data_IF_550460070520
#
_entry.id   IF_550460070520
#
_cell.length_a   1.000
_cell.length_b   1.000
_cell.length_c   1.000
_cell.angle_alpha   90.00
_cell.angle_beta   90.00
_cell.angle_gamma   90.00
#
_symmetry.space_group_name_H-M   'P 1'
#
loop_
_entity.id
_entity.type
_entity.pdbx_description
1 polymer ?
#
# COMPACT_ATOMS: atom_id res chain seq x y z
N UNK A 1 -2.53 -9.01 13.31
CA UNK A 1 -4.09 -9.97 12.45
C UNK A 1 -3.15 -10.91 11.33
N UNK A 2 -4.23 -12.12 11.24
CA UNK A 2 -4.12 -12.95 10.07
C UNK A 2 -4.58 -12.81 9.32
N UNK A 3 -5.69 -13.96 8.63
CA UNK A 3 -6.17 -13.64 7.63
C UNK A 3 -6.82 -12.57 7.49
N UNK A 4 -7.25 -12.03 6.96
CA UNK A 4 -7.94 -10.44 7.16
C UNK A 4 -8.42 -9.68 5.53
N UNK A 5 -8.98 -8.88 5.27
CA UNK A 5 -9.00 -7.82 4.66
C UNK A 5 -8.79 -6.58 5.22
N UNK A 6 -7.40 -6.00 4.39
CA UNK A 6 -7.40 -4.64 4.79
C UNK A 6 -7.55 -3.36 3.45
N UNK A 7 -8.54 -2.48 4.34
CA UNK A 7 -8.95 -1.64 3.16
C UNK A 7 -8.38 -0.18 3.52
N UNK A 8 -7.24 -0.09 2.67
CA UNK A 8 -7.09 2.00 3.05
C UNK A 8 -7.36 2.67 1.94
N UNK A 9 -8.03 4.02 2.30
CA UNK A 9 -8.45 5.00 1.50
C UNK A 9 -7.76 6.28 1.56
N UNK A 10 -7.23 6.80 0.60
CA UNK A 10 -5.94 7.68 0.62
C UNK A 10 -6.33 8.90 -0.26
N UNK A 11 -6.52 9.75 0.67
CA UNK A 11 -6.36 11.21 -0.47
C UNK A 11 -5.09 11.86 -1.34
N UNK A 12 -4.05 11.52 -0.46
CA UNK A 12 -2.55 11.59 -1.05
C UNK A 12 -1.53 10.62 -0.30
N UNK A 13 -0.67 10.44 -1.59
CA UNK A 13 -0.01 9.21 -0.89
C UNK A 13 1.54 10.60 -1.22
N UNK A 14 2.70 10.02 -0.13
CA UNK A 14 4.09 10.72 -0.27
C UNK A 14 4.36 10.49 -1.88
N UNK A 15 4.82 11.97 -2.03
CA UNK A 15 5.85 12.06 -3.07
C UNK A 15 6.59 13.08 -3.26
N UNK A 16 7.90 12.45 -4.17
CA UNK A 16 9.36 13.40 -4.08
C UNK A 16 10.11 12.89 -4.53
N UNK A 17 11.36 13.18 -4.23
CA UNK A 17 13.05 13.02 -4.17
C UNK A 17 13.04 12.34 -2.49
N UNK A 18 14.14 11.57 -2.71
CA UNK A 18 14.87 10.84 -1.50
C UNK A 18 13.97 10.47 -0.47
N UNK A 19 12.43 10.50 -0.72
CA UNK A 19 11.85 9.20 -0.15
C UNK A 19 10.94 8.28 -0.45
N UNK A 20 11.29 7.14 0.34
CA UNK A 20 10.76 5.52 0.41
C UNK A 20 8.94 5.50 0.91
N UNK A 21 8.30 5.76 0.63
CA UNK A 21 6.96 5.65 1.53
C UNK A 21 6.74 4.45 1.17
N UNK A 22 6.27 3.42 2.44
CA UNK A 22 5.77 2.41 2.08
C UNK A 22 3.93 2.40 3.24
N UNK A 23 3.07 1.75 2.41
CA UNK A 23 1.71 1.24 3.21
C UNK A 23 2.19 -0.37 3.80
N UNK A 24 1.88 -1.06 4.38
CA UNK A 24 2.67 -2.36 4.81
C UNK A 24 2.41 -3.31 5.97
N UNK A 25 2.42 -4.74 5.84
CA UNK A 25 2.30 -5.27 6.79
C UNK A 25 3.48 -6.40 7.32
N UNK A 26 3.94 -6.33 8.57
CA UNK A 26 4.89 -7.33 9.29
C UNK A 26 4.29 -8.14 9.90
N UNK A 27 5.87 -9.33 10.04
CA UNK A 27 5.23 -9.92 11.30
C UNK A 27 5.77 -9.26 12.66
N UNK A 28 4.29 -9.47 13.70
CA UNK A 28 4.72 -8.78 15.01
C UNK A 28 6.15 -9.44 15.92
N UNK A 29 6.95 -10.30 15.39
CA UNK A 29 8.52 -10.59 15.86
C UNK A 29 9.60 -10.00 14.90
N UNK A 30 9.29 -8.77 14.50
CA UNK A 30 10.35 -8.53 13.56
C UNK A 30 11.74 -8.44 13.90
N UNK A 31 11.95 -9.19 14.99
CA UNK A 31 13.56 -9.75 15.19
C UNK A 31 14.32 -10.92 14.77
N UNK A 32 12.97 -11.35 13.66
CA UNK A 32 13.00 -12.60 13.33
C UNK A 32 12.93 -12.30 11.25
N UNK A 33 12.24 -11.38 11.56
CA UNK A 33 12.64 -10.78 9.91
C UNK A 33 13.20 -12.03 9.04
N UNK A 34 13.39 -12.50 7.83
CA UNK A 34 11.63 -12.08 7.10
C UNK A 34 11.00 -13.22 7.07
N UNK A 35 11.26 -14.20 8.43
CA UNK A 35 10.23 -15.04 9.24
C UNK A 35 9.08 -14.43 9.29
N UNK A 36 8.36 -15.22 9.02
CA UNK A 36 6.95 -14.78 9.72
C UNK A 36 6.43 -13.68 8.53
N UNK A 37 6.49 -13.42 7.47
CA UNK A 37 6.47 -12.90 6.04
C UNK A 37 6.22 -11.11 6.15
N UNK A 38 6.17 -10.50 5.84
CA UNK A 38 6.01 -9.04 5.13
C UNK A 38 5.48 -8.77 4.00
N UNK A 39 4.42 -7.88 3.28
CA UNK A 39 3.34 -7.64 2.73
C UNK A 39 3.42 -6.07 2.12
N UNK A 40 3.79 -5.57 1.54
CA UNK A 40 3.65 -4.42 0.69
C UNK A 40 2.62 -4.30 -0.06
N UNK A 41 2.10 -3.52 0.34
CA UNK A 41 0.31 -3.10 0.06
C UNK A 41 0.36 -1.70 -1.02
N UNK A 42 1.18 -0.54 -0.44
CA UNK A 42 1.46 0.41 -1.20
C UNK A 42 2.88 0.97 -1.13
N UNK A 43 3.71 0.84 -1.98
CA UNK A 43 5.28 1.44 -1.94
C UNK A 43 5.48 1.63 -3.25
N UNK A 44 6.55 2.41 -3.45
CA UNK A 44 7.60 3.31 -4.07
C UNK A 44 9.13 4.37 -3.42
N UNK A 45 9.42 4.22 -4.27
CA UNK A 45 10.87 5.25 -4.05
C UNK A 45 11.07 5.97 -5.00
N UNK A 46 11.42 7.58 -4.96
CA UNK A 46 11.87 8.49 -5.72
C UNK A 46 10.41 9.21 -6.56
N UNK A 47 9.72 8.56 -6.91
CA UNK A 47 8.25 8.23 -7.34
C UNK A 47 8.99 8.02 -8.87
N UNK A 48 9.64 6.90 -9.20
CA UNK A 48 10.50 6.15 -9.80
C UNK A 48 9.29 5.83 -10.54
N UNK A 49 8.10 5.31 -10.04
CA UNK A 49 7.31 4.75 -11.04
C UNK A 49 5.95 5.34 -11.57
N UNK A 50 5.04 5.53 -11.93
CA UNK A 50 3.40 6.07 -12.09
C UNK A 50 2.46 5.18 -11.33
N UNK A 51 3.35 4.27 -11.02
CA UNK A 51 1.89 3.07 -10.56
C UNK A 51 2.95 2.19 -8.98
N UNK A 52 2.09 1.80 -8.52
CA UNK A 52 2.56 1.19 -7.25
C UNK A 52 2.97 -0.45 -7.31
N UNK A 53 4.57 -0.60 -6.72
CA UNK A 53 4.80 -2.03 -6.39
C UNK A 53 4.26 -2.56 -5.20
N UNK A 54 3.31 -3.84 -5.38
CA UNK A 54 3.18 -4.16 -4.33
C UNK A 54 4.16 -5.88 -3.62
N UNK A 55 4.96 -6.18 -3.06
CA UNK A 55 5.60 -6.71 -3.00
C UNK A 55 5.19 -7.81 -1.67
N UNK A 56 6.15 -9.29 -1.53
CA UNK A 56 5.81 -9.75 -0.42
C UNK A 56 7.17 -10.47 0.01
N UNK A 57 7.34 -10.93 1.13
CA UNK A 57 8.58 -10.84 1.35
C UNK A 57 8.67 -12.01 2.69
N UNK A 58 9.56 -13.07 2.07
CA UNK A 58 9.29 -14.39 3.46
C UNK A 58 10.78 -15.00 3.00
N UNK A 59 10.96 -15.83 4.09
CA UNK A 59 12.33 -16.44 4.31
C UNK A 59 12.64 -17.75 3.91
N UNK A 60 11.79 -18.06 2.63
CA UNK A 60 11.99 -19.35 2.19
C UNK A 60 11.96 -19.21 0.64
N UNK A 61 12.20 -19.75 0.33
CA UNK A 61 11.71 -20.35 -1.82
C UNK A 61 10.26 -20.60 -1.32
N UNK A 62 9.73 -19.45 -2.19
CA UNK A 62 7.71 -19.10 -2.24
C UNK A 62 8.03 -18.59 -3.44
N UNK A 63 7.35 -18.81 -4.72
CA UNK A 63 6.86 -18.35 -6.13
C UNK A 63 5.70 -17.71 -6.19
N UNK A 64 5.53 -16.59 -6.73
CA UNK A 64 4.31 -16.55 -7.84
C UNK A 64 4.39 -17.17 -9.01
N UNK A 65 3.08 -18.09 -8.81
CA UNK A 65 2.84 -18.93 -10.11
C UNK A 65 1.21 -18.68 -10.32
N UNK A 66 1.36 -18.54 -11.99
CA UNK A 66 -0.14 -18.41 -12.62
C UNK A 66 -0.87 -17.24 -12.25
N UNK A 67 -0.27 -16.21 -11.81
CA UNK A 67 -1.59 -15.22 -11.46
C UNK A 67 -2.61 -14.90 -12.32
N UNK A 68 -3.38 -14.59 -11.64
CA UNK A 68 -5.06 -14.10 -12.39
C UNK A 68 -5.02 -12.80 -11.92
N UNK A 69 -4.58 -11.85 -12.85
CA UNK A 69 -4.00 -9.87 -12.35
C UNK A 69 -4.16 -9.27 -13.60
N UNK A 70 -4.07 -8.09 -13.37
CA UNK A 70 -4.26 -6.97 -14.31
C UNK A 70 -2.99 -6.18 -14.23
N UNK A 71 -2.26 -6.47 -13.35
CA UNK A 71 -1.10 -5.80 -13.16
C UNK A 71 0.08 -7.11 -13.41
N UNK A 72 1.42 -6.27 -13.67
CA UNK A 72 2.48 -7.28 -14.19
C UNK A 72 3.76 -7.26 -12.97
N UNK A 73 3.63 -8.58 -13.15
CA UNK A 73 4.79 -9.30 -12.27
C UNK A 73 6.21 -9.48 -12.84
N UNK A 74 7.01 -8.11 -11.94
CA UNK A 74 8.43 -8.29 -11.93
C UNK A 74 9.29 -8.85 -11.39
N UNK A 75 9.08 -9.39 -10.46
CA UNK A 75 10.05 -10.76 -9.60
C UNK A 75 8.61 -11.43 -9.16
N UNK A 76 8.79 -13.32 -9.56
CA UNK A 76 7.78 -13.86 -9.10
C UNK A 76 8.55 -15.09 -7.78
N UNK A 77 9.59 -14.83 -7.15
CA UNK A 77 10.08 -15.23 -6.46
C UNK A 77 10.20 -14.31 -5.23
N UNK A 78 9.59 -14.78 -4.13
CA UNK A 78 9.29 -13.94 -2.68
C UNK A 78 10.41 -14.50 -1.47
N UNK A 79 11.25 -14.89 -1.78
CA UNK A 79 12.40 -15.14 -1.29
C UNK A 79 13.39 -14.30 -0.78
N UNK A 80 13.37 -13.30 0.86
CA UNK A 80 13.74 -12.61 0.82
C UNK A 80 15.62 -12.05 0.90
N UNK A 81 16.24 -13.53 0.61
CA UNK A 81 17.30 -13.57 0.02
C UNK A 81 17.97 -13.96 -0.75
N UNK A 82 17.00 -13.75 -1.74
CA UNK A 82 17.26 -13.59 -3.50
C UNK A 82 17.30 -12.41 -4.34
N UNK A 83 17.27 -12.52 -5.40
CA UNK A 83 17.07 -10.84 -5.82
C UNK A 83 17.06 -9.61 -5.65
N UNK A 84 18.25 -9.72 -4.85
CA UNK A 84 18.62 -8.40 -3.74
C UNK A 84 17.61 -7.81 -2.68
N UNK A 85 17.29 -8.66 -2.26
CA UNK A 85 16.28 -8.74 -0.97
C UNK A 85 15.13 -7.76 -2.01
N UNK A 86 14.50 -8.26 -2.66
CA UNK A 86 13.05 -7.14 -3.90
C UNK A 86 12.42 -8.09 -3.24
N UNK A 87 12.15 -9.63 -2.76
CA UNK A 87 11.00 -10.14 -2.40
C UNK A 87 10.16 -10.56 -4.16
N UNK A 88 9.27 -10.92 -4.03
CA UNK A 88 8.28 -10.87 -5.75
C UNK A 88 7.50 -9.67 -5.52
N UNK A 89 7.76 -9.08 -6.42
CA UNK A 89 6.83 -8.07 -6.92
C UNK A 89 5.96 -8.24 -8.01
N UNK A 90 4.83 -7.17 -7.80
CA UNK A 90 3.99 -7.21 -8.97
C UNK A 90 3.61 -5.50 -9.25
N UNK A 91 3.99 -5.02 -10.05
CA UNK A 91 3.26 -3.66 -10.57
C UNK A 91 1.73 -3.43 -10.58
N UNK A 92 1.35 -2.68 -9.82
CA UNK A 92 0.04 -2.30 -10.58
C UNK A 92 -0.36 -1.60 -11.41
N UNK A 93 0.46 -2.04 -12.87
CA UNK A 93 0.17 -0.44 -13.93
C UNK A 93 -0.89 -1.37 -15.30
N UNK A 94 -1.71 -2.40 -14.39
CA UNK A 94 -3.13 -2.62 -15.09
C UNK A 94 -3.72 -1.62 -16.13
N UNK A 95 -4.59 -1.58 -17.52
CA UNK A 95 -4.71 -0.64 -18.46
C UNK A 95 -6.06 0.19 -17.92
N UNK A 96 -6.55 -0.08 -16.44
CA UNK A 96 -8.32 0.08 -16.18
C UNK A 96 -7.49 0.86 -15.02
N UNK A 97 -6.36 0.48 -14.22
CA UNK A 97 -6.24 0.74 -12.71
C UNK A 97 -5.69 2.32 -13.14
N UNK A 98 -5.71 3.10 -14.35
CA UNK A 98 -4.99 4.49 -14.20
C UNK A 98 -3.79 4.63 -13.36
N UNK A 99 -3.47 5.73 -12.82
CA UNK A 99 -2.45 5.58 -12.32
C UNK A 99 -2.68 5.64 -10.49
N UNK A 100 -1.85 4.48 -10.07
CA UNK A 100 -1.93 3.78 -8.87
C UNK A 100 -1.10 4.71 -7.56
N UNK A 101 -0.55 5.29 -8.35
CA UNK A 101 0.90 6.38 -7.22
C UNK A 101 1.41 7.64 -7.92
N UNK A 102 1.87 8.36 -6.93
CA UNK A 102 2.50 9.64 -7.41
C UNK A 102 1.37 10.59 -7.48
N UNK A 103 1.89 11.85 -8.61
CA UNK A 103 1.36 13.01 -8.44
C UNK A 103 -0.15 13.13 -9.19
N UNK A 104 -0.41 11.93 -10.19
CA UNK A 104 -1.46 11.75 -11.12
C UNK A 104 -2.77 11.10 -10.22
N UNK A 105 -2.14 9.95 -9.53
CA UNK A 105 -3.11 9.45 -8.16
C UNK A 105 -3.94 11.17 -6.95
N UNK A 106 -2.66 11.52 -6.53
CA UNK A 106 -3.04 12.73 -5.71
C UNK A 106 -4.09 14.00 -6.44
N UNK A 107 -3.90 14.15 -8.07
CA UNK A 107 -4.80 15.23 -9.05
C UNK A 107 -6.18 14.63 -8.61
N UNK A 108 -6.32 13.16 -8.56
CA UNK A 108 -7.69 12.57 -9.13
C UNK A 108 -8.35 12.39 -7.24
N UNK A 109 -7.94 12.84 -6.46
CA UNK A 109 -7.83 12.66 -5.04
C UNK A 109 -7.74 11.35 -4.19
N UNK A 110 -6.78 10.46 -4.73
CA UNK A 110 -6.45 9.20 -3.99
C UNK A 110 -6.87 8.20 -4.81
N UNK A 111 -6.76 7.38 -4.18
CA UNK A 111 -7.53 6.04 -4.28
C UNK A 111 -7.79 4.93 -3.14
N UNK A 112 -8.36 3.94 -3.19
CA UNK A 112 -8.29 2.86 -2.35
C UNK A 112 -7.66 1.52 -2.68
N UNK A 113 -6.53 1.06 -1.62
CA UNK A 113 -6.05 -0.57 -2.17
C UNK A 113 -6.90 -0.81 -1.06
N UNK A 114 -7.34 -2.28 -1.46
CA UNK A 114 -7.72 -3.61 -0.48
C UNK A 114 -6.97 -4.58 -0.95
N UNK A 115 -6.77 -5.16 0.24
CA UNK A 115 -5.35 -6.74 0.29
C UNK A 115 -6.21 -7.72 1.27
N UNK A 116 -6.50 -8.89 0.02
CA UNK A 116 -7.33 -9.89 1.57
C UNK A 116 -5.79 -10.77 1.70
N UNK A 117 -5.53 -11.08 2.30
CA UNK A 117 -5.15 -12.00 3.07
C UNK A 117 -5.60 -13.68 3.58
N UNK A 118 -5.56 -14.67 2.47
CA UNK A 118 -6.79 -15.93 3.27
C UNK A 118 -5.98 -17.17 2.86
N UNK A 119 -5.46 -17.60 4.07
CA UNK A 119 -4.70 -19.11 3.49
C UNK A 119 -6.02 -20.17 3.99
N UNK A 120 -6.97 -20.28 4.59
CA UNK A 120 -7.95 -21.28 4.66
C UNK A 120 -8.07 -22.30 3.80
N UNK A 121 -8.27 -23.41 4.35
CA UNK A 121 -8.33 -24.26 2.95
C UNK A 121 -8.82 -24.34 1.69
N UNK A 122 -9.74 -23.29 1.23
CA UNK A 122 -10.38 -22.46 0.19
C UNK A 122 -10.15 -21.35 -0.21
N UNK A 123 -9.35 -20.72 1.00
CA UNK A 123 -8.46 -19.22 0.16
C UNK A 123 -7.83 -19.25 -0.87
N UNK A 124 -7.37 -18.08 -1.27
CA UNK A 124 -6.54 -17.88 -2.98
C UNK A 124 -5.30 -17.16 -2.09
N UNK A 125 -4.99 -16.95 -0.98
CA UNK A 125 -4.10 -16.51 -0.25
C UNK A 125 -3.71 -14.96 -0.49
N UNK A 126 -2.67 -14.17 -0.95
CA UNK A 126 -2.77 -12.81 -0.65
C UNK A 126 -3.16 -11.76 -2.45
N UNK A 127 -4.44 -11.37 -2.73
CA UNK A 127 -4.64 -10.97 -3.42
C UNK A 127 -5.08 -9.12 -3.23
N UNK A 128 -4.40 -7.87 -4.11
CA UNK A 128 -4.82 -7.01 -3.92
C UNK A 128 -5.66 -6.36 -5.14
N UNK A 129 -6.12 -5.40 -5.05
CA UNK A 129 -6.85 -4.18 -5.73
C UNK A 129 -6.75 -2.84 -5.09
N UNK A 130 -7.14 -2.50 -7.00
CA UNK A 130 -6.61 -1.22 -6.49
C UNK A 130 -7.64 -0.21 -7.68
N UNK A 131 -8.02 1.24 -6.71
CA UNK A 131 -9.28 1.77 -7.91
C UNK A 131 -8.94 3.22 -7.46
N UNK A 132 -8.83 4.20 -8.47
CA UNK A 132 -9.29 5.67 -8.21
C UNK A 132 -10.31 6.01 -7.30
N UNK A 133 -9.95 7.18 -6.92
CA UNK A 133 -11.11 7.82 -5.50
C UNK A 133 -12.63 7.80 -6.64
N UNK A 134 -13.30 7.23 -6.01
CA UNK A 134 -15.17 6.57 -6.37
C UNK A 134 -15.41 6.25 -7.16
N UNK A 135 -13.99 5.41 -7.91
CA UNK A 135 -14.26 4.09 -8.83
C UNK A 135 -14.48 2.60 -8.12
N UNK A 136 -14.02 2.27 -6.31
CA UNK A 136 -14.01 1.21 -5.94
C UNK A 136 -15.47 0.81 -5.96
N UNK A 137 -15.65 -0.36 -5.27
CA UNK A 137 -16.60 -0.84 -5.43
C UNK A 137 -17.80 0.09 -3.66
N UNK A 138 -19.35 -0.66 -3.95
CA UNK A 138 -20.14 0.38 -3.40
C UNK A 138 -20.34 -0.11 -1.80
N UNK A 139 -19.35 -1.52 -1.42
CA UNK A 139 -19.51 -1.96 -0.31
C UNK A 139 -18.42 -0.73 0.44
N UNK A 140 -17.32 -0.31 -0.34
CA UNK A 140 -15.88 0.38 -0.18
C UNK A 140 -15.94 2.00 0.09
N UNK A 141 -17.44 2.42 -0.72
CA UNK A 141 -17.60 3.39 -0.30
C UNK A 141 -18.19 4.27 0.81
N UNK A 142 -18.96 3.12 1.26
CA UNK A 142 -19.59 2.84 2.76
C UNK A 142 -19.25 2.01 3.28
N UNK A 143 -18.00 1.96 4.24
CA UNK A 143 -17.53 0.14 4.58
C UNK A 143 -18.83 -0.24 5.65
N UNK A 144 -19.02 -0.91 5.66
CA UNK A 144 -20.09 -1.94 6.32
C UNK A 144 -19.35 -3.09 7.39
N UNK A 145 -20.23 -3.79 7.66
CA UNK A 145 -19.75 -4.74 8.66
C UNK A 145 -18.85 -6.26 8.08
N UNK A 146 -19.40 -6.05 6.79
CA UNK A 146 -18.64 -7.04 5.56
C UNK A 146 -18.29 -6.44 4.72
N UNK A 147 -17.40 -7.22 3.63
CA UNK A 147 -17.10 -7.40 2.55
C UNK A 147 -16.80 -9.12 1.69
N UNK A 148 -16.98 -8.56 0.40
CA UNK A 148 -17.35 -9.73 -0.64
C UNK A 148 -16.04 -9.97 -1.52
N UNK A 149 -14.56 -10.46 -1.32
CA UNK A 149 -13.03 -9.45 -1.72
C UNK A 149 -13.51 -10.79 -3.71
N UNK A 150 -14.14 -11.67 -3.38
CA UNK A 150 -14.51 -12.33 -4.98
C UNK A 150 -15.38 -11.60 -5.54
N UNK A 151 -16.52 -10.46 -5.29
CA UNK A 151 -17.29 -9.58 -5.95
C UNK A 151 -16.40 -8.84 -6.50
N UNK A 152 -15.11 -8.01 -6.37
CA UNK A 152 -14.24 -7.45 -6.64
C UNK A 152 -13.69 -7.00 -8.25
N UNK A 153 -13.81 -8.65 -9.12
CA UNK A 153 -13.52 -8.84 -9.73
C UNK A 153 -11.83 -9.02 -9.99
N UNK A 154 -10.78 -8.93 -11.23
CA UNK A 154 -9.54 -9.47 -11.44
C UNK A 154 -9.04 -8.54 -10.58
N UNK A 155 -7.72 -9.07 -9.55
CA UNK A 155 -7.03 -7.85 -8.36
C UNK A 155 -6.22 -7.48 -9.45
N UNK A 156 -5.67 -6.45 -8.94
CA UNK A 156 -4.52 -5.87 -9.56
C UNK A 156 -3.04 -6.48 -9.16
N UNK A 157 -3.00 -7.47 -8.10
CA UNK A 157 -2.35 -8.07 -7.81
C UNK A 157 -2.37 -9.29 -7.06
N UNK A 158 -2.31 -10.49 -7.76
CA UNK A 158 -2.70 -12.18 -7.06
C UNK A 158 -1.25 -12.89 -6.87
N UNK A 159 -0.86 -12.71 -6.00
CA UNK A 159 0.62 -13.27 -5.31
C UNK A 159 -0.34 -15.20 -5.06
N UNK A 160 -1.43 -14.94 -4.88
CA UNK A 160 -2.04 -16.34 -4.48
C UNK A 160 -1.02 -16.70 -3.15
N UNK A 161 0.16 -17.87 -3.24
CA UNK A 161 1.12 -18.08 -2.23
C UNK A 161 0.32 -19.18 -1.05
N UNK A 162 -0.71 -19.57 -1.34
CA UNK A 162 -1.04 -20.46 -0.34
C UNK A 162 -0.63 -21.76 -0.08
N UNK A 163 0.29 -22.18 -0.86
CA UNK A 163 1.52 -23.34 -0.58
C UNK A 163 2.42 -22.85 0.30
N UNK A 164 2.53 -21.39 0.21
CA UNK A 164 3.55 -20.70 1.77
C UNK A 164 3.04 -20.86 3.44
N UNK A 165 1.59 -20.74 3.12
CA UNK A 165 1.16 -19.98 4.02
C UNK A 165 1.67 -20.25 5.49
N UNK A 166 2.60 -21.26 5.78
CA UNK A 166 3.60 -21.61 6.92
C UNK A 166 4.49 -20.12 7.18
N UNK A 167 4.38 -19.49 5.66
CA UNK A 167 5.36 -18.36 6.17
C UNK A 167 5.07 -16.84 6.85
N UNK A 168 3.82 -16.89 7.12
CA UNK A 168 2.85 -15.96 7.83
C UNK A 168 2.58 -16.12 9.16
N UNK A 169 2.81 -15.33 9.97
CA UNK A 169 1.97 -15.36 11.09
C UNK A 169 1.39 -13.63 11.35
N UNK A 170 1.05 -13.56 12.63
CA UNK A 170 0.58 -12.42 12.69
C UNK A 170 1.11 -10.99 12.48
N UNK A 171 0.35 -10.39 11.96
CA UNK A 171 1.09 -9.02 11.49
C UNK A 171 0.83 -7.85 11.99
N UNK A 172 1.57 -6.96 12.30
CA UNK A 172 0.88 -5.10 12.47
C UNK A 172 1.43 -4.91 11.38
N UNK A 173 0.30 -3.28 11.10
CA UNK A 173 0.09 -2.52 9.94
C UNK A 173 0.90 -1.66 10.27
N UNK A 174 2.02 -1.11 9.37
CA UNK A 174 2.61 0.25 9.05
C UNK A 174 2.41 0.83 8.75
N UNK A 175 2.81 2.19 8.45
CA UNK A 175 2.80 3.21 7.70
C UNK A 175 4.25 4.11 7.61
N UNK A 176 5.27 4.21 6.88
CA UNK A 176 5.99 4.82 6.63
C UNK A 176 6.53 5.94 5.70
N UNK A 177 7.18 6.52 6.17
CA UNK A 177 8.52 7.42 5.03
C UNK A 177 9.49 7.44 5.52
N UNK A 178 10.28 6.31 4.47
CA UNK A 178 11.73 6.22 4.73
C UNK A 178 12.43 7.26 3.50
N UNK A 179 13.42 7.90 4.66
CA UNK A 179 14.41 8.75 3.40
C UNK A 179 15.54 8.43 3.48
N UNK A 180 15.65 8.57 2.38
CA UNK A 180 16.53 7.75 1.54
C UNK A 180 16.67 6.26 1.65
N UNK A 181 17.61 5.01 2.40
CA UNK A 181 17.65 4.12 2.42
C UNK A 181 17.64 3.48 1.15
N UNK A 182 18.33 1.65 1.40
CA UNK A 182 18.70 1.19 0.59
C UNK A 182 18.54 1.38 -1.07
N UNK A 183 16.96 1.86 -0.89
CA UNK A 183 15.87 1.36 -2.32
C UNK A 183 16.18 3.19 -2.99
N UNK A 184 15.71 3.68 -2.06
CA UNK A 184 15.58 5.13 -2.54
C UNK A 184 17.03 5.68 -2.73
N UNK A 185 18.26 5.45 -2.12
CA UNK A 185 19.73 5.68 -2.37
C UNK A 185 20.37 5.49 -3.66
N UNK A 186 20.26 4.28 -4.02
CA UNK A 186 20.06 3.42 -4.89
C UNK A 186 19.63 4.21 -6.10
N UNK A 187 17.96 4.30 -6.45
CA UNK A 187 17.18 4.69 -7.42
C UNK A 187 17.42 5.86 -7.76
N UNK A 188 18.29 6.90 -6.89
CA UNK A 188 18.19 8.70 -6.97
C UNK A 188 18.77 9.18 -7.90
N UNK A 189 19.71 8.29 -8.04
CA UNK A 189 20.72 8.69 -9.45
C UNK A 189 19.58 7.99 -11.23
N UNK A 190 19.27 7.42 -10.97
CA UNK A 190 18.19 6.78 -12.00
C UNK A 190 16.81 7.38 -12.33
N UNK A 191 16.59 8.50 -11.56
CA UNK A 191 15.62 9.66 -11.63
C UNK A 191 16.11 11.02 -12.33
N UNK A 192 14.94 12.14 -11.94
CA UNK A 192 15.48 13.36 -12.14
C UNK A 192 15.79 13.79 -10.95
N UNK A 193 15.95 13.08 -10.09
CA UNK A 193 16.50 13.60 -8.72
C UNK A 193 17.85 14.45 -8.51
N UNK A 194 18.47 13.63 -9.04
CA UNK A 194 20.49 14.30 -8.57
C UNK A 194 20.63 15.83 -9.63
N UNK A 195 19.95 15.91 -10.97
CA UNK A 195 19.78 17.23 -11.46
C UNK A 195 19.46 18.31 -10.74
N UNK A 196 18.30 17.93 -9.97
CA UNK A 196 17.93 19.15 -8.92
C UNK A 196 18.66 19.13 -7.59
N UNK A 197 18.74 18.45 -7.03
CA UNK A 197 19.97 18.14 -5.62
C UNK A 197 20.82 17.57 -5.17
N UNK A 198 20.99 16.73 -6.21
CA UNK A 198 22.79 16.70 -5.88
C UNK A 198 23.08 15.09 -5.57
N UNK A 199 22.35 14.33 -4.42
CA UNK A 199 22.03 13.39 -3.57
C UNK A 199 21.46 13.27 -3.25
N UNK A 200 20.45 11.87 -2.70
CA UNK A 200 19.74 11.97 -1.52
C UNK A 200 20.41 12.06 -0.64
N UNK A 201 21.29 11.91 0.58
CA UNK A 201 21.81 12.18 1.61
C UNK A 201 21.87 14.10 1.68
N UNK A 202 22.01 14.79 0.64
CA UNK A 202 22.31 15.92 0.26
C UNK A 202 20.78 16.58 0.86
N UNK A 203 20.11 16.35 -0.42
CA UNK A 203 18.49 16.49 0.02
C UNK A 203 18.02 16.88 1.23
N UNK A 204 18.23 15.38 2.25
CA UNK A 204 17.52 15.10 3.24
C UNK A 204 18.15 16.16 4.26
N UNK A 205 19.59 16.31 4.15
CA UNK A 205 20.04 17.48 5.16
C UNK A 205 20.30 18.64 4.82
N UNK A 206 19.92 19.60 3.66
CA UNK A 206 19.91 20.54 3.47
C UNK A 206 18.66 21.13 2.59
N UNK A 207 17.57 20.43 2.21
CA UNK A 207 16.96 21.29 1.38
C UNK A 207 15.15 20.39 2.09
N UNK A 208 14.96 21.22 3.08
CA UNK A 208 13.71 19.87 3.76
C UNK A 208 12.39 21.28 3.27
N UNK A 209 12.54 22.24 2.45
CA UNK A 209 11.15 22.69 2.18
C UNK A 209 11.25 21.69 0.84
N UNK A 210 11.85 20.57 0.23
CA UNK A 210 11.26 19.90 -1.08
C UNK A 210 10.64 18.59 -0.70
N UNK A 211 10.13 18.76 0.94
CA UNK A 211 9.42 17.08 0.88
C UNK A 211 7.74 18.02 1.83
N UNK A 212 7.48 18.82 0.93
CA UNK A 212 6.33 19.31 0.56
C UNK A 212 5.19 18.16 0.51
N UNK A 213 5.20 17.90 -0.23
CA UNK A 213 4.54 16.55 -0.50
C UNK A 213 4.50 15.21 0.14
N UNK A 214 5.57 14.78 0.54
CA UNK A 214 5.94 14.07 1.25
C UNK A 214 4.99 13.61 2.35
N UNK A 215 4.28 13.21 2.48
CA UNK A 215 2.79 12.96 3.66
C UNK A 215 1.76 11.68 2.81
N UNK A 216 1.29 11.28 3.72
CA UNK A 216 -0.31 10.10 3.99
C UNK A 216 -1.18 11.31 4.38
N UNK A 217 -1.73 11.63 3.41
CA UNK A 217 -3.50 11.99 3.98
C UNK A 217 -4.30 10.84 3.77
N UNK A 218 -4.98 9.83 5.08
CA UNK A 218 -6.16 9.00 5.16
C UNK A 218 -6.78 9.21 5.29
N UNK A 219 -7.97 9.15 4.30
CA UNK A 219 -9.93 9.40 4.26
C UNK A 219 -9.90 8.28 5.67
N UNK A 220 -9.16 6.89 5.23
CA UNK A 220 -10.26 5.67 6.08
C UNK A 220 -8.89 4.68 5.94
N UNK A 221 -8.83 3.53 7.00
CA UNK A 221 -8.65 2.32 7.28
C UNK A 221 -9.67 1.48 8.01
N UNK A 222 -9.53 0.29 7.28
CA UNK A 222 -10.75 -0.71 7.44
C UNK A 222 -10.34 -2.01 7.64
N UNK A 223 -10.59 -3.01 8.65
CA UNK A 223 -10.02 -4.18 9.23
C UNK A 223 -10.80 -4.82 8.84
N UNK A 224 -11.19 -6.05 8.43
CA UNK A 224 -12.26 -7.41 8.44
C UNK A 224 -11.90 -8.52 8.22
N UNK A 225 -12.27 -9.19 9.57
CA UNK A 225 -11.60 -10.38 10.20
C UNK A 225 -12.66 -11.60 9.92
N UNK A 226 -12.14 -12.91 9.66
CA UNK A 226 -13.15 -13.62 9.70
C UNK A 226 -13.93 -14.24 10.98
N UNK A 227 -15.03 -14.26 10.72
CA UNK A 227 -15.64 -14.18 12.06
C UNK A 227 -15.58 -15.38 12.68
N UNK A 228 -15.14 -15.78 13.96
CA UNK A 228 -14.94 -16.76 15.06
C UNK A 228 -15.93 -17.93 14.98
N UNK A 229 -16.95 -17.80 14.85
CA UNK A 229 -18.12 -18.64 14.27
C UNK A 229 -18.30 -18.89 12.61
N UNK A 230 -18.19 -20.08 12.43
CA UNK A 230 -18.94 -20.31 10.97
C UNK A 230 -20.35 -20.22 10.72
N UNK A 231 -20.68 -19.15 11.21
CA UNK A 231 -22.44 -18.92 10.76
C UNK A 231 -22.57 -17.62 10.16
N UNK A 232 -23.22 -17.78 9.22
CA UNK A 232 -23.99 -16.53 8.86
C UNK A 232 -24.73 -15.62 9.80
N UNK A 233 -24.66 -14.34 9.76
CA UNK A 233 -25.64 -13.14 10.35
C UNK A 233 -25.32 -12.53 11.48
N UNK A 234 -24.91 -11.50 11.64
CA UNK A 234 -25.71 -10.53 12.64
C UNK A 234 -25.49 -9.51 12.49
N UNK A 235 -26.94 -8.53 12.16
CA UNK A 235 -27.20 -7.24 12.15
C UNK A 235 -26.77 -6.35 13.03
N UNK A 236 -25.78 -5.22 12.76
CA UNK A 236 -25.71 -4.28 13.48
C UNK A 236 -26.11 -2.56 12.80
N UNK A 237 -26.94 -2.03 13.12
CA UNK A 237 -27.00 -0.68 12.41
C UNK A 237 -26.28 0.44 13.39
N UNK A 238 -25.25 1.11 12.47
CA UNK A 238 -25.38 2.71 12.77
C UNK A 238 -25.42 3.72 11.74
N UNK A 239 -26.38 4.16 11.89
CA UNK A 239 -26.23 5.28 10.79
C UNK A 239 -25.26 6.80 10.98
N UNK A 240 -24.63 6.80 10.04
CA UNK A 240 -24.36 8.32 9.56
C UNK A 240 -25.08 9.17 8.46
N UNK A 241 -25.59 10.47 8.26
CA UNK A 241 -25.57 10.83 7.10
C UNK A 241 -24.37 11.48 6.36
N UNK A 242 -24.23 11.43 5.35
CA UNK A 242 -23.42 12.47 4.45
C UNK A 242 -23.81 11.79 3.17
N UNK A 243 -24.51 11.57 2.14
CA UNK A 243 -24.05 11.68 0.93
C UNK A 243 -23.44 12.89 -0.10
N UNK A 244 -21.91 12.95 -0.18
CA UNK A 244 -21.31 13.22 -0.78
C UNK A 244 -21.03 12.31 -2.50
N UNK A 245 -22.00 13.17 -3.30
CA UNK A 245 -22.04 12.29 -5.00
C UNK A 245 -20.42 12.89 -4.88
N UNK A 246 -19.90 11.64 -5.27
CA UNK A 246 -18.36 11.70 -6.52
C UNK A 246 -18.77 12.48 -7.52
N UNK A 247 -18.63 14.01 -7.49
CA UNK A 247 -18.27 15.00 -8.58
C UNK A 247 -16.68 15.06 -8.82
N UNK A 248 -15.99 14.85 -9.83
CA UNK A 248 -14.50 15.39 -10.40
C UNK A 248 -14.89 17.23 -10.71
N UNK A 249 -14.59 17.61 -9.17
CA UNK A 249 -14.15 18.83 -9.69
C UNK A 249 -13.20 19.27 -10.25
N UNK A 250 -12.86 19.61 -11.41
CA UNK A 250 -12.22 20.43 -12.02
C UNK A 250 -11.72 21.52 -11.37
N UNK A 251 -11.21 21.49 -10.46
CA UNK A 251 -10.29 22.68 -9.66
C UNK A 251 -9.36 23.60 -11.03
N UNK A 252 -9.86 24.74 -10.81
CA UNK A 252 -8.90 25.87 -11.53
C UNK A 252 -7.49 26.11 -10.18
N UNK A 253 -6.28 25.81 -10.87
CA UNK A 253 -5.09 26.12 -10.45
C UNK A 253 -5.25 27.61 -9.92
N UNK A 254 -5.72 27.60 -8.48
CA UNK A 254 -5.07 28.72 -7.58
C UNK A 254 -5.78 28.34 -6.37
N UNK A 255 -4.80 28.26 -5.23
CA UNK A 255 -5.22 28.58 -3.81
C UNK A 255 -5.61 28.29 -2.95
N UNK A 256 -4.71 27.16 -2.13
CA UNK A 256 -4.97 26.74 -0.76
C UNK A 256 -5.03 27.44 0.14
N UNK A 257 -6.12 27.56 0.91
CA UNK A 257 -5.89 28.63 2.27
C UNK A 257 -6.16 27.41 3.56
N UNK A 258 -5.53 27.73 4.00
CA UNK A 258 -5.18 25.96 4.87
C UNK A 258 -6.57 26.75 6.29
N UNK A 259 -7.17 25.87 6.46
CA UNK A 259 -7.65 25.58 7.48
C UNK A 259 -7.16 24.60 8.60
N UNK A 260 -6.95 24.54 9.77
CA UNK A 260 -6.69 23.81 11.08
C UNK A 260 -7.81 23.06 11.37
N UNK A 261 -7.92 22.05 10.84
CA UNK A 261 -8.84 20.90 11.91
C UNK A 261 -7.59 19.89 12.41
N UNK A 262 -6.85 19.73 13.45
CA UNK A 262 -5.82 19.20 13.50
C UNK A 262 -6.70 17.82 13.95
N UNK A 263 -6.32 16.97 13.83
CA UNK A 263 -6.58 14.75 14.33
C UNK A 263 -4.89 14.91 14.80
N UNK A 264 -4.51 14.95 15.90
CA UNK A 264 -3.42 14.78 16.11
C UNK A 264 -2.86 13.13 16.77
N UNK A 265 -2.37 12.37 15.55
CA UNK A 265 -2.24 11.08 15.38
C UNK A 265 -0.47 11.45 15.79
N UNK A 266 -0.28 10.54 16.86
CA UNK A 266 1.37 10.75 17.34
C UNK A 266 1.82 9.72 16.89
N UNK A 267 2.66 10.41 15.80
CA UNK A 267 3.58 9.39 14.70
C UNK A 267 5.08 9.23 15.30
N UNK A 268 5.20 7.95 16.18
CA UNK A 268 6.42 7.63 17.18
C UNK A 268 7.48 7.80 15.69
N UNK A 269 8.33 8.44 15.48
CA UNK A 269 9.30 8.40 14.23
C UNK A 269 10.55 7.38 15.08
N UNK A 270 10.66 6.21 14.64
CA UNK A 270 11.53 5.16 14.45
C UNK A 270 12.47 5.14 13.71
N UNK A 271 13.68 5.89 14.17
CA UNK A 271 14.90 5.70 13.55
C UNK A 271 15.21 4.18 13.47
N UNK A 272 15.24 3.65 12.35
CA UNK A 272 15.93 2.23 12.32
C UNK A 272 17.42 2.70 11.67
N UNK A 273 18.75 2.11 12.67
CA UNK A 273 19.90 2.56 11.95
C UNK A 273 19.83 1.71 11.70
N UNK A 274 20.34 0.55 10.36
CA UNK A 274 21.10 -0.60 10.19
C UNK A 274 22.13 -0.36 10.06
N UNK A 275 23.39 -0.99 11.26
CA UNK A 275 24.08 -1.58 10.29
C UNK A 275 24.61 -2.77 10.04
#
# INVERSE_FOLDING_TARGET
YEDSVIVLQVAHVPTGCAVWPAFWTVTENRPLWPKGGEIEMLENANDQYPYNLAAVHVNTSCAVTNPEQTGTTVFDQCNAYANDSSGCRIAMNGTDAGATWGHKLNEKGGGTVAMQRDFSERGKGIRMWFWENCLEPSELKKPGESVDPDSWGTPAADFGLTQCADQFDNHNIIFDITLCGDWAEETYTETSCPSNYKSCGYQVGNLGNTFENAFWDVKGLYIYTPDASGSSSSKSKRSSKGDKTCAIKNMPSSAMSHSPSALLLLVTLFFSIFL
#
